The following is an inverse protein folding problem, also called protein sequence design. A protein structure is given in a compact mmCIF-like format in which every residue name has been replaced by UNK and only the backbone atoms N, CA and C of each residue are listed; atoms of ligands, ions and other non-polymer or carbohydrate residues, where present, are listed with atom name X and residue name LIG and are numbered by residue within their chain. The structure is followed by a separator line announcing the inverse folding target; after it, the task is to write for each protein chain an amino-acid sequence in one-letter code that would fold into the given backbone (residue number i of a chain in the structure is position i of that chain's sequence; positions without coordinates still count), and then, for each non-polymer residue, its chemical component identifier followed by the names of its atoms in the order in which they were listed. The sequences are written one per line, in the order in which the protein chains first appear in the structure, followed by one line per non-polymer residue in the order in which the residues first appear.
data_IF_314256393215
#
_entry.id   IF_314256393215
#
_cell.length_a   1.000
_cell.length_b   1.000
_cell.length_c   1.000
_cell.angle_alpha   90.00
_cell.angle_beta   90.00
_cell.angle_gamma   90.00
#
_symmetry.space_group_name_H-M   'P 1'
#
loop_
_entity.id
_entity.type
_entity.pdbx_description
1 polymer ?
#
# COMPACT_ATOMS: atom_id res chain seq x y z
N UNK A 1 29.92 8.16 16.00
CA UNK A 1 28.58 7.88 15.72
C UNK A 1 27.28 8.84 15.44
N UNK A 2 27.42 8.90 13.92
CA UNK A 2 25.60 10.20 13.94
C UNK A 2 24.70 9.15 14.64
N UNK A 3 23.90 9.49 16.07
CA UNK A 3 23.03 8.68 15.90
C UNK A 3 21.71 10.07 15.38
N UNK A 4 20.75 8.79 15.27
CA UNK A 4 19.23 9.60 14.53
C UNK A 4 17.86 9.46 16.06
N UNK A 5 17.57 10.55 16.47
CA UNK A 5 16.49 10.60 17.17
C UNK A 5 15.37 10.80 16.71
N UNK A 6 14.00 10.46 17.74
CA UNK A 6 12.43 11.12 16.99
C UNK A 6 12.05 12.08 18.16
N UNK A 7 11.33 12.88 17.45
CA UNK A 7 10.46 13.86 18.39
C UNK A 7 9.52 14.32 18.24
N UNK A 8 8.06 14.22 19.31
CA UNK A 8 7.03 14.35 19.59
C UNK A 8 6.63 12.98 19.05
N UNK A 9 5.14 13.04 18.61
CA UNK A 9 4.36 11.48 18.78
C UNK A 9 4.79 10.31 17.58
N UNK A 10 6.02 10.12 17.79
CA UNK A 10 6.99 9.98 16.50
C UNK A 10 6.16 9.03 15.84
N UNK A 11 5.73 7.59 16.37
CA UNK A 11 5.23 6.49 16.16
C UNK A 11 4.19 5.61 16.52
N UNK A 12 3.01 6.53 17.01
CA UNK A 12 2.21 6.29 17.08
C UNK A 12 0.70 6.74 16.45
N UNK A 13 0.88 7.67 15.31
CA UNK A 13 0.26 8.28 14.73
C UNK A 13 0.59 6.97 13.35
N UNK A 14 -0.72 6.55 12.94
CA UNK A 14 -0.88 5.89 11.42
C UNK A 14 -0.36 6.98 10.25
N UNK A 15 -0.79 8.06 10.06
CA UNK A 15 -0.10 8.84 9.22
C UNK A 15 1.57 8.78 9.37
N UNK A 16 2.29 8.38 9.80
CA UNK A 16 3.73 8.21 10.40
C UNK A 16 4.04 6.72 10.03
N UNK A 17 3.09 5.63 9.91
CA UNK A 17 3.41 4.48 9.04
C UNK A 17 4.44 4.73 8.08
N UNK A 18 4.28 5.16 7.26
CA UNK A 18 4.95 5.36 5.75
C UNK A 18 6.47 5.74 6.01
N UNK A 19 6.73 6.29 7.16
CA UNK A 19 8.13 6.59 7.48
C UNK A 19 8.51 5.70 8.00
N UNK A 20 7.82 4.88 9.19
CA UNK A 20 8.12 3.41 9.86
C UNK A 20 8.96 2.53 8.89
N UNK A 21 8.43 2.43 7.66
CA UNK A 21 8.52 1.44 6.77
C UNK A 21 9.65 1.74 5.66
N UNK A 22 10.05 3.20 5.80
CA UNK A 22 11.11 3.49 4.84
C UNK A 22 12.11 3.40 6.18
N UNK A 23 12.12 3.92 7.39
CA UNK A 23 13.29 3.15 8.12
C UNK A 23 13.61 1.94 7.68
N UNK A 24 12.56 1.03 8.22
CA UNK A 24 13.11 -0.06 8.06
C UNK A 24 13.61 -0.87 6.63
N UNK A 25 12.85 -0.09 5.57
CA UNK A 25 13.59 -0.58 4.10
C UNK A 25 15.01 -0.31 3.70
N UNK A 26 15.27 0.87 4.37
CA UNK A 26 16.64 1.50 4.58
C UNK A 26 17.89 0.59 5.42
N UNK A 27 17.30 0.27 6.51
CA UNK A 27 17.88 -0.34 7.79
C UNK A 27 18.64 0.67 8.91
N UNK A 28 17.37 2.11 8.79
CA UNK A 28 17.93 3.36 9.56
C UNK A 28 17.55 2.72 11.11
N UNK A 29 18.20 2.90 11.74
CA UNK A 29 17.67 2.49 13.52
C UNK A 29 17.69 4.15 13.81
N UNK A 30 16.67 4.31 14.43
CA UNK A 30 16.51 5.27 15.80
C UNK A 30 16.74 4.98 16.98
N UNK A 31 17.67 6.06 17.57
CA UNK A 31 18.60 5.76 18.88
C UNK A 31 17.46 5.93 20.25
N UNK A 32 16.52 6.74 20.20
CA UNK A 32 15.57 7.17 20.78
C UNK A 32 14.24 7.70 20.44
N UNK A 33 13.38 7.78 21.47
CA UNK A 33 12.46 8.69 21.44
C UNK A 33 12.24 9.76 22.15
N UNK A 34 12.21 11.37 21.75
CA UNK A 34 12.20 12.09 22.95
C UNK A 34 11.15 12.88 23.33
N UNK A 35 10.43 12.36 24.41
CA UNK A 35 8.89 12.81 24.84
C UNK A 35 9.56 13.91 26.14
N UNK A 36 8.19 15.08 26.31
CA UNK A 36 8.44 16.03 27.35
C UNK A 36 8.17 15.20 28.94
N UNK A 37 7.78 13.58 28.59
CA UNK A 37 7.36 12.79 29.65
C UNK A 37 7.71 11.57 29.27
N UNK A 38 8.34 10.50 29.59
CA UNK A 38 8.72 8.85 29.54
C UNK A 38 7.30 8.37 29.70
N UNK A 39 6.52 8.48 28.74
CA UNK A 39 5.52 7.42 29.13
C UNK A 39 5.40 6.45 27.63
N UNK A 40 5.57 5.23 27.34
CA UNK A 40 6.06 4.14 27.94
C UNK A 40 7.42 4.16 28.31
N UNK A 41 8.34 3.23 28.41
CA UNK A 41 9.85 2.74 28.57
C UNK A 41 10.20 3.00 27.40
N UNK A 42 9.44 1.80 26.40
CA UNK A 42 9.75 1.72 24.94
C UNK A 42 8.44 1.65 23.84
N UNK A 43 8.98 2.28 22.56
CA UNK A 43 8.01 2.06 21.64
C UNK A 43 8.56 1.17 20.48
N UNK A 44 7.76 -0.15 20.11
CA UNK A 44 8.13 -0.57 18.97
C UNK A 44 9.80 -1.02 19.18
N UNK A 45 10.28 -0.97 20.09
CA UNK A 45 11.72 -1.58 20.84
C UNK A 45 12.69 -0.97 20.41
N UNK A 46 12.12 0.44 20.48
CA UNK A 46 12.89 1.96 20.17
C UNK A 46 13.06 2.93 21.71
N UNK A 47 13.99 2.96 22.57
CA UNK A 47 13.36 3.61 24.33
C UNK A 47 12.99 4.51 23.99
N UNK A 48 12.47 5.02 24.88
CA UNK A 48 11.71 6.27 25.28
C UNK A 48 12.33 7.22 26.24
N UNK A 49 12.78 8.66 26.06
CA UNK A 49 13.59 9.51 26.37
C UNK A 49 12.92 10.64 26.83
N UNK A 50 12.83 10.87 28.08
CA UNK A 50 11.75 12.23 28.68
C UNK A 50 13.42 13.28 28.51
N UNK A 51 13.10 14.45 29.06
CA UNK A 51 13.88 15.73 28.85
C UNK A 51 15.07 15.46 29.37
N UNK A 52 14.89 14.86 31.00
CA UNK A 52 16.02 14.85 31.72
C UNK A 52 17.12 13.93 30.62
N UNK A 53 16.79 12.64 31.39
CA UNK A 53 17.36 11.07 30.26
C UNK A 53 18.29 11.87 28.80
N UNK A 54 17.29 12.36 28.11
CA UNK A 54 17.58 13.03 26.83
C UNK A 54 18.88 14.16 27.07
N UNK A 55 18.82 15.40 27.53
CA UNK A 55 19.81 15.94 28.51
C UNK A 55 20.97 15.32 28.49
N UNK A 56 21.26 14.20 29.14
CA UNK A 56 22.89 13.16 29.27
C UNK A 56 23.08 12.42 28.25
N UNK A 57 21.88 11.92 27.15
CA UNK A 57 22.09 11.46 26.27
C UNK A 57 22.49 11.76 24.83
N UNK A 58 21.62 12.87 24.19
CA UNK A 58 22.03 13.84 23.38
C UNK A 58 23.05 14.60 22.62
N UNK A 59 24.05 14.57 21.79
CA UNK A 59 25.07 15.46 21.42
C UNK A 59 25.25 16.32 20.38
N UNK A 60 25.37 17.55 20.71
CA UNK A 60 25.52 18.51 19.09
C UNK A 60 25.99 17.62 18.00
N UNK A 61 25.57 17.92 16.93
CA UNK A 61 25.71 16.60 16.05
C UNK A 61 24.97 15.46 15.62
N UNK A 62 24.11 14.94 17.25
CA UNK A 62 22.80 13.62 16.53
C UNK A 62 21.78 14.54 15.79
N UNK A 63 21.31 13.48 14.82
CA UNK A 63 20.41 13.79 14.14
C UNK A 63 18.86 13.96 14.73
N UNK A 64 17.71 14.94 15.18
CA UNK A 64 16.68 15.12 15.70
C UNK A 64 15.47 14.77 14.55
N UNK A 65 14.45 14.02 14.80
CA UNK A 65 13.77 14.06 13.61
C UNK A 65 12.56 14.48 14.23
N UNK A 66 11.65 15.46 13.90
CA UNK A 66 10.47 15.92 14.27
C UNK A 66 9.40 15.30 13.52
N UNK A 67 8.85 14.46 14.32
CA UNK A 67 7.73 13.65 13.79
C UNK A 67 6.23 14.32 14.71
N UNK A 68 5.98 15.26 13.32
CA UNK A 68 4.61 15.58 14.17
C UNK A 68 3.34 15.05 12.93
N UNK A 69 2.30 14.59 13.37
CA UNK A 69 1.23 14.37 12.79
C UNK A 69 0.31 15.49 12.20
N UNK A 70 0.77 14.98 10.72
CA UNK A 70 0.44 16.41 9.62
C UNK A 70 -1.17 16.90 9.89
N UNK A 71 -1.42 18.49 10.01
CA UNK A 71 -3.06 18.29 10.40
C UNK A 71 -3.48 18.42 11.71
N UNK A 72 -2.80 17.54 12.69
CA UNK A 72 -2.79 18.31 14.00
C UNK A 72 -1.95 19.28 14.81
N UNK A 73 -2.18 20.27 14.78
CA UNK A 73 -1.24 21.50 15.40
C UNK A 73 -1.40 21.38 17.13
N UNK A 74 -0.34 20.63 17.31
CA UNK A 74 0.01 20.53 19.00
C UNK A 74 0.61 21.50 19.31
N UNK A 75 0.80 22.53 19.08
CA UNK A 75 1.60 24.02 19.15
C UNK A 75 2.34 23.91 20.55
N UNK A 76 1.58 23.07 21.57
CA UNK A 76 2.53 22.90 22.66
C UNK A 76 3.41 22.12 22.98
N UNK A 77 3.15 20.55 22.43
CA UNK A 77 4.24 19.92 22.30
C UNK A 77 5.55 20.02 21.35
N UNK A 78 4.88 20.66 20.28
CA UNK A 78 6.19 21.70 19.37
C UNK A 78 6.63 22.47 19.66
N UNK A 79 6.27 23.43 20.73
CA UNK A 79 6.91 24.69 21.39
C UNK A 79 7.86 23.94 22.20
N UNK A 80 7.72 23.31 22.92
CA UNK A 80 8.44 22.33 24.23
C UNK A 80 9.32 21.56 24.00
N UNK A 81 9.26 21.04 22.39
CA UNK A 81 10.13 19.93 22.11
C UNK A 81 11.42 21.36 21.42
N UNK A 82 10.81 22.33 20.88
CA UNK A 82 11.71 23.31 20.04
C UNK A 82 12.46 23.82 21.10
N UNK A 83 11.72 24.19 21.98
CA UNK A 83 12.80 25.30 22.97
C UNK A 83 13.54 24.26 23.99
N UNK A 84 13.58 22.44 23.90
CA UNK A 84 14.30 21.81 24.59
C UNK A 84 15.29 21.53 23.68
N UNK A 85 15.21 21.23 22.90
CA UNK A 85 16.56 21.00 21.34
C UNK A 85 17.44 22.64 21.72
N UNK A 86 16.97 23.39 21.37
CA UNK A 86 17.31 24.44 21.51
C UNK A 86 18.81 24.67 22.30
N UNK A 87 18.02 24.74 23.84
CA UNK A 87 18.77 24.69 24.67
C UNK A 87 19.98 23.47 24.47
N UNK A 88 19.88 22.61 24.17
CA UNK A 88 20.98 21.65 23.97
C UNK A 88 22.12 22.21 22.82
N UNK A 89 21.32 23.10 21.45
CA UNK A 89 22.48 23.51 20.72
C UNK A 89 21.98 22.48 19.63
N UNK A 90 20.86 21.46 19.26
CA UNK A 90 20.54 20.48 18.84
C UNK A 90 19.95 20.85 17.42
N UNK A 91 19.98 21.15 16.16
CA UNK A 91 19.30 21.50 15.68
C UNK A 91 17.97 20.18 15.33
N UNK A 92 16.91 20.45 14.53
CA UNK A 92 15.78 19.16 14.45
C UNK A 92 15.83 19.30 12.74
N UNK A 93 15.09 18.53 12.54
CA UNK A 93 14.78 18.39 10.68
C UNK A 93 13.58 17.92 10.64
N UNK A 94 12.73 18.49 9.86
CA UNK A 94 11.20 17.33 9.70
C UNK A 94 11.67 16.31 8.88
N UNK A 95 10.80 15.27 9.15
CA UNK A 95 10.56 13.47 8.33
C UNK A 95 11.16 13.67 6.94
N UNK A 96 10.05 14.77 6.45
CA UNK A 96 9.83 15.04 5.07
C UNK A 96 11.33 15.89 4.52
N UNK A 97 12.13 16.73 5.56
CA UNK A 97 12.89 17.36 4.74
C UNK A 97 13.75 16.39 4.67
N UNK A 98 14.10 15.87 5.83
CA UNK A 98 15.62 14.34 6.30
C UNK A 98 15.26 13.29 5.04
N UNK A 99 13.66 12.99 4.61
CA UNK A 99 13.66 11.92 3.11
C UNK A 99 13.71 12.47 1.77
N UNK A 100 13.83 13.86 1.89
CA UNK A 100 13.99 14.50 0.73
C UNK A 100 15.74 14.78 0.62
N UNK A 101 16.21 15.26 1.63
CA UNK A 101 17.71 14.92 1.96
C UNK A 101 18.51 14.29 1.46
N UNK A 102 17.75 12.47 1.66
CA UNK A 102 18.53 11.10 1.39
C UNK A 102 17.95 11.43 0.02
N UNK A 103 16.59 11.60 -0.85
CA UNK A 103 17.06 11.13 -2.04
C UNK A 103 17.67 12.09 -3.05
N UNK A 104 18.02 13.24 -2.47
CA UNK A 104 18.87 14.11 -3.23
C UNK A 104 20.10 13.47 -3.47
N UNK A 105 20.49 12.81 -2.13
CA UNK A 105 22.31 12.18 -1.78
C UNK A 105 22.51 10.99 -2.58
N UNK A 106 20.82 10.50 -2.99
CA UNK A 106 21.17 8.72 -3.50
C UNK A 106 21.00 9.04 -5.09
N UNK A 107 22.39 8.80 -5.33
CA UNK A 107 22.34 8.57 -6.99
C UNK A 107 22.51 7.73 -7.45
N UNK A 108 22.33 6.35 -6.71
CA UNK A 108 22.54 4.92 -7.44
C UNK A 108 21.47 4.38 -7.35
N UNK A 109 20.50 5.00 -6.88
CA UNK A 109 18.71 4.69 -6.25
C UNK A 109 19.36 3.21 -5.52
N UNK A 110 19.82 3.44 -4.41
CA UNK A 110 19.69 2.50 -3.44
C UNK A 110 19.01 2.62 -2.15
N UNK A 111 18.43 3.68 -2.64
CA UNK A 111 16.79 4.00 -1.42
C UNK A 111 15.74 3.00 -1.88
N UNK A 112 15.25 2.13 -0.96
CA UNK A 112 14.12 1.60 -0.94
C UNK A 112 12.78 2.55 -0.09
N UNK A 113 11.98 3.17 -1.07
CA UNK A 113 10.52 3.48 -0.27
C UNK A 113 9.86 2.38 -0.29
N UNK A 114 8.86 2.77 0.54
CA UNK A 114 7.55 1.84 0.69
C UNK A 114 6.70 1.97 -0.33
N UNK A 115 6.63 2.62 -1.10
CA UNK A 115 6.54 2.46 -2.77
C UNK A 115 7.20 1.58 -3.65
N UNK A 116 6.79 0.60 -4.02
CA UNK A 116 8.16 -0.77 -4.61
C UNK A 116 7.83 0.08 -6.10
N UNK A 117 8.96 -0.03 -6.39
CA UNK A 117 9.60 0.70 -7.81
C UNK A 117 9.90 1.84 -8.32
N UNK A 118 9.27 2.90 -7.36
CA UNK A 118 9.56 4.31 -7.23
C UNK A 118 11.43 4.22 -6.82
N UNK A 119 12.15 4.70 -7.46
CA UNK A 119 13.28 5.11 -7.33
C UNK A 119 14.15 6.64 -6.86
N UNK A 120 15.20 7.02 -6.11
CA UNK A 120 15.18 8.46 -6.01
C UNK A 120 15.50 9.07 -7.38
N UNK A 121 16.03 8.61 -8.89
CA UNK A 121 15.86 9.05 -10.00
C UNK A 121 14.34 9.50 -10.38
N UNK A 122 13.29 8.50 -10.33
CA UNK A 122 12.08 8.68 -10.78
C UNK A 122 11.82 10.16 -9.64
N UNK A 123 11.74 10.35 -8.50
CA UNK A 123 11.47 11.22 -7.77
C UNK A 123 12.06 12.50 -8.06
N UNK A 124 13.12 12.07 -8.20
CA UNK A 124 14.04 13.82 -8.85
C UNK A 124 13.30 14.09 -10.10
N UNK A 125 13.33 13.41 -11.16
CA UNK A 125 12.82 13.41 -12.53
C UNK A 125 11.49 14.13 -12.38
N UNK A 126 10.38 13.68 -11.63
CA UNK A 126 9.17 13.92 -11.59
C UNK A 126 8.78 15.33 -10.89
N UNK A 127 10.63 15.88 -9.59
CA UNK A 127 10.05 17.09 -9.56
C UNK A 127 10.28 18.35 -10.72
N UNK A 128 10.94 17.84 -12.05
CA UNK A 128 11.05 18.80 -12.89
C UNK A 128 10.12 18.88 -13.99
N UNK A 129 9.36 17.81 -14.28
CA UNK A 129 8.59 17.53 -15.53
C UNK A 129 7.83 16.41 -14.71
N UNK A 130 6.42 16.74 -14.89
CA UNK A 130 5.02 16.26 -14.26
C UNK A 130 4.63 15.64 -15.11
N UNK A 131 4.35 14.12 -15.23
CA UNK A 131 3.40 13.31 -16.46
C UNK A 131 2.14 13.20 -16.80
N UNK A 132 1.49 14.10 -17.70
CA UNK A 132 0.09 14.41 -17.09
C UNK A 132 -0.30 13.91 -18.61
N UNK A 133 -0.48 12.76 -18.35
CA UNK A 133 -2.08 11.83 -19.23
C UNK A 133 -2.77 11.02 -18.82
N UNK A 134 -1.90 10.10 -18.39
CA UNK A 134 -1.99 8.43 -17.96
C UNK A 134 -3.48 8.06 -17.46
N UNK A 135 -3.96 9.03 -16.56
CA UNK A 135 -5.55 8.92 -15.29
C UNK A 135 -6.65 8.99 -15.89
N UNK A 136 -7.05 10.33 -16.73
CA UNK A 136 -8.15 10.63 -16.67
C UNK A 136 -9.25 10.26 -17.08
N UNK A 137 -9.56 9.27 -17.81
CA UNK A 137 -10.63 8.92 -18.14
C UNK A 137 -11.13 7.29 -17.70
N UNK A 138 -10.12 6.43 -17.72
CA UNK A 138 -9.80 4.68 -17.28
C UNK A 138 -11.06 4.79 -15.74
N UNK A 139 -11.37 4.86 -14.87
CA UNK A 139 -11.82 4.73 -13.88
C UNK A 139 -13.26 4.10 -13.65
N UNK A 140 -13.90 3.12 -12.79
CA UNK A 140 -15.10 2.26 -12.87
C UNK A 140 -15.64 3.45 -11.39
N UNK A 141 -14.68 3.85 -10.39
CA UNK A 141 -15.43 4.63 -9.47
C UNK A 141 -14.34 6.05 -8.75
N UNK A 142 -15.01 6.82 -7.69
CA UNK A 142 -14.63 7.82 -7.89
C UNK A 142 -13.76 7.55 -6.57
N UNK A 143 -13.51 7.15 -5.65
CA UNK A 143 -12.60 6.58 -4.82
C UNK A 143 -11.15 5.81 -5.49
N UNK A 144 -11.31 5.38 -6.91
CA UNK A 144 -10.14 4.49 -7.53
C UNK A 144 -9.74 6.04 -8.34
N UNK A 145 -10.08 6.90 -8.68
CA UNK A 145 -9.90 7.66 -9.22
C UNK A 145 -8.80 8.87 -8.54
N UNK A 146 -9.79 8.62 -7.18
CA UNK A 146 -8.96 9.60 -6.08
C UNK A 146 -7.56 8.91 -5.64
N UNK A 147 -7.40 7.68 -5.38
CA UNK A 147 -6.53 7.03 -5.26
C UNK A 147 -5.14 7.09 -6.24
N UNK A 148 -5.64 7.00 -7.41
CA UNK A 148 -4.75 6.98 -8.53
C UNK A 148 -4.50 8.17 -8.39
N UNK A 149 -5.28 9.39 -8.28
CA UNK A 149 -5.20 11.01 -8.48
C UNK A 149 -3.77 11.15 -7.56
N UNK A 150 -4.35 10.89 -6.11
CA UNK A 150 -3.50 11.30 -4.87
C UNK A 150 -1.94 10.21 -5.11
N UNK A 151 -1.96 8.93 -5.75
CA UNK A 151 -0.63 8.20 -5.73
C UNK A 151 0.20 9.23 -6.99
N UNK A 152 -0.41 9.74 -7.94
CA UNK A 152 0.41 10.17 -8.99
C UNK A 152 0.88 11.97 -8.87
N UNK A 153 -0.52 12.43 -7.62
CA UNK A 153 0.33 13.73 -7.28
C UNK A 153 1.53 13.33 -6.41
N UNK A 154 1.26 12.87 -5.25
CA UNK A 154 2.59 12.55 -4.05
C UNK A 154 3.88 12.50 -4.94
N UNK A 155 3.83 11.16 -6.54
CA UNK A 155 4.80 10.87 -7.19
C UNK A 155 5.51 12.04 -8.00
N UNK A 156 4.05 12.57 -8.36
CA UNK A 156 4.55 14.48 -9.26
C UNK A 156 4.86 15.28 -8.18
N UNK A 157 4.64 15.45 -7.24
CA UNK A 157 5.06 16.98 -5.96
C UNK A 157 6.07 16.28 -5.35
N UNK A 158 6.87 14.83 -4.82
CA UNK A 158 7.12 14.65 -4.28
C UNK A 158 6.78 15.00 -2.56
N UNK A 159 6.13 15.05 -2.89
CA UNK A 159 4.91 16.03 -1.14
C UNK A 159 5.02 14.31 -0.66
N UNK A 160 5.52 13.97 0.81
CA UNK A 160 6.03 12.90 1.35
C UNK A 160 5.00 13.07 2.72
N UNK A 161 4.35 14.51 2.79
CA UNK A 161 3.31 14.87 3.39
C UNK A 161 1.96 14.39 3.05
N UNK A 162 1.66 14.36 2.04
CA UNK A 162 0.12 13.45 1.44
C UNK A 162 0.34 12.22 1.01
N UNK A 163 1.61 11.67 1.05
CA UNK A 163 1.96 10.92 1.37
C UNK A 163 1.48 10.11 3.04
N UNK A 164 2.36 10.48 4.09
CA UNK A 164 1.99 10.05 5.34
C UNK A 164 0.51 10.11 5.52
N UNK A 165 -0.40 11.42 4.80
CA UNK A 165 -1.71 11.69 5.24
C UNK A 165 -2.72 10.79 4.35
N UNK A 166 -2.21 9.57 3.72
CA UNK A 166 -2.95 8.51 3.17
C UNK A 166 -3.41 7.03 3.56
N UNK A 167 -2.50 6.93 4.51
CA UNK A 167 -2.42 5.80 5.29
C UNK A 167 -3.53 6.00 6.34
N UNK A 168 -4.40 4.79 6.09
CA UNK A 168 -5.82 4.58 7.10
C UNK A 168 -5.84 3.17 7.48
N UNK A 169 -4.55 2.67 7.63
CA UNK A 169 -4.25 1.27 8.33
C UNK A 169 -5.28 0.48 7.98
N UNK A 170 -5.69 0.25 6.72
CA UNK A 170 -6.18 -1.05 6.36
C UNK A 170 -5.13 -2.19 5.68
N UNK A 171 -5.33 -3.30 5.70
CA UNK A 171 -4.68 -4.19 5.11
C UNK A 171 -4.73 -4.59 4.02
N UNK A 172 -3.90 -5.07 3.02
CA UNK A 172 -4.33 -5.71 2.10
C UNK A 172 -5.37 -6.52 1.88
N UNK A 173 -5.73 -7.54 2.67
CA UNK A 173 -6.87 -8.26 3.05
C UNK A 173 -7.97 -7.60 3.31
N UNK A 174 -7.96 -6.70 3.64
CA UNK A 174 -9.47 -6.04 3.96
C UNK A 174 -10.08 -5.20 2.73
N UNK A 175 -8.90 -4.64 2.21
CA UNK A 175 -9.23 -3.86 0.58
C UNK A 175 -9.63 -5.06 -0.42
N UNK A 176 -9.02 -6.18 0.06
CA UNK A 176 -9.67 -7.24 -1.33
C UNK A 176 -10.74 -7.69 -0.93
N UNK A 177 -11.39 -8.00 0.41
CA UNK A 177 -12.67 -8.23 0.88
C UNK A 177 -13.50 -6.79 0.65
N UNK A 178 -13.23 -5.73 0.70
CA UNK A 178 -14.04 -4.45 0.30
C UNK A 178 -14.34 -4.51 -1.48
N UNK A 179 -13.30 -4.82 -2.23
CA UNK A 179 -13.02 -5.26 -3.62
C UNK A 179 -14.38 -5.92 -4.21
N UNK A 180 -14.14 -6.85 -3.41
CA UNK A 180 -14.87 -8.64 -3.98
C UNK A 180 -16.36 -8.11 -3.52
N UNK A 181 -16.59 -7.38 -2.21
CA UNK A 181 -18.21 -6.96 -1.82
C UNK A 181 -18.50 -6.25 -2.73
N UNK A 182 -17.93 -4.88 -3.24
CA UNK A 182 -18.42 -3.91 -4.05
C UNK A 182 -18.70 -4.46 -5.87
N UNK A 183 -18.00 -6.06 -5.82
CA UNK A 183 -18.45 -6.30 -7.35
C UNK A 183 -19.36 -7.27 -7.09
N UNK A 184 -19.74 -7.76 -5.90
CA UNK A 184 -21.06 -8.62 -5.65
C UNK A 184 -21.94 -8.08 -6.01
N UNK A 185 -22.31 -7.07 -5.17
CA UNK A 185 -23.42 -6.09 -4.99
C UNK A 185 -23.90 -5.48 -6.31
N UNK A 186 -22.88 -4.90 -7.14
CA UNK A 186 -22.98 -4.46 -8.66
C UNK A 186 -23.31 -5.59 -9.53
N UNK A 187 -23.28 -6.92 -9.43
CA UNK A 187 -24.32 -8.18 -9.49
C UNK A 187 -23.51 -8.19 -10.79
N UNK A 188 -21.19 -8.19 -10.66
CA UNK A 188 -20.48 -8.29 -11.91
C UNK A 188 -20.31 -9.45 -10.96
N UNK A 189 -19.96 -9.93 -10.17
CA UNK A 189 -19.18 -11.21 -9.11
C UNK A 189 -20.52 -12.27 -8.68
N UNK A 190 -20.71 -13.08 -9.99
CA UNK A 190 -22.33 -14.49 -9.54
C UNK A 190 -21.35 -15.40 -9.91
N UNK A 191 -20.20 -15.62 -10.84
CA UNK A 191 -19.24 -16.66 -10.97
C UNK A 191 -17.91 -16.38 -10.68
N UNK A 192 -16.91 -16.94 -9.90
CA UNK A 192 -15.61 -16.76 -10.01
C UNK A 192 -14.29 -17.92 -10.32
N UNK A 193 -13.63 -16.94 -11.56
CA UNK A 193 -12.46 -18.21 -11.84
C UNK A 193 -11.03 -18.00 -11.57
N UNK A 194 -10.69 -18.60 -10.17
CA UNK A 194 -9.68 -18.10 -9.91
C UNK A 194 -8.31 -19.43 -10.87
N UNK A 195 -7.70 -18.17 -11.63
CA UNK A 195 -6.43 -19.07 -11.87
C UNK A 195 -5.16 -19.23 -11.53
N UNK A 196 -4.58 -18.49 -10.47
CA UNK A 196 -3.35 -18.83 -9.41
C UNK A 196 -3.72 -18.20 -8.03
N UNK A 197 -2.81 -18.27 -7.14
CA UNK A 197 -2.84 -17.67 -5.99
C UNK A 197 -4.17 -17.51 -5.40
N UNK A 198 -4.72 -19.10 -4.82
CA UNK A 198 -6.00 -18.51 -4.52
C UNK A 198 -6.25 -18.38 -3.07
N UNK A 199 -5.42 -18.27 -1.90
CA UNK A 199 -5.62 -18.25 -0.73
C UNK A 199 -5.94 -17.02 -0.48
N UNK A 200 -5.75 -15.40 -1.00
CA UNK A 200 -5.93 -14.42 -0.48
C UNK A 200 -7.52 -14.28 -1.25
N UNK A 201 -7.84 -14.67 -1.90
CA UNK A 201 -9.51 -15.04 -2.69
C UNK A 201 -10.49 -15.64 -1.97
N UNK A 202 -9.75 -17.10 -1.63
CA UNK A 202 -10.94 -17.76 -1.21
C UNK A 202 -11.50 -17.46 0.30
N UNK A 203 -9.70 -16.46 1.20
CA UNK A 203 -10.29 -16.37 2.21
C UNK A 203 -11.32 -15.23 2.47
N UNK A 204 -11.40 -14.16 1.55
CA UNK A 204 -12.28 -13.01 0.90
C UNK A 204 -13.39 -13.65 0.72
N UNK A 205 -13.64 -14.12 -0.26
CA UNK A 205 -15.44 -15.02 -0.72
C UNK A 205 -15.53 -15.85 0.76
N UNK A 206 -14.51 -16.50 1.76
CA UNK A 206 -15.44 -16.88 2.86
C UNK A 206 -15.99 -15.76 3.59
N UNK A 207 -14.85 -15.02 3.94
CA UNK A 207 -15.54 -13.96 4.78
C UNK A 207 -16.53 -13.40 4.13
N UNK A 208 -16.92 -13.10 2.72
CA UNK A 208 -18.06 -12.51 2.58
C UNK A 208 -19.87 -13.79 2.98
N UNK A 209 -18.88 -14.77 2.70
CA UNK A 209 -20.44 -15.93 2.80
C UNK A 209 -20.61 -16.20 4.27
N UNK A 210 -19.64 -15.99 5.10
CA UNK A 210 -20.14 -15.50 6.50
C UNK A 210 -20.81 -14.50 6.69
N UNK A 211 -20.42 -13.31 6.42
CA UNK A 211 -21.31 -12.06 6.09
C UNK A 211 -22.61 -12.15 5.73
N UNK A 212 -22.57 -12.70 4.88
CA UNK A 212 -23.68 -12.90 4.11
C UNK A 212 -24.16 -14.10 3.12
N UNK A 213 -24.78 -15.33 4.22
CA UNK A 213 -25.06 -16.44 4.04
C UNK A 213 -26.05 -16.88 2.67
N UNK A 214 -26.67 -15.83 2.25
CA UNK A 214 -27.50 -16.13 0.89
C UNK A 214 -27.24 -15.81 0.34
N UNK A 215 -25.52 -15.24 -0.13
CA UNK A 215 -25.04 -14.57 -1.41
C UNK A 215 -24.96 -15.72 -2.76
N UNK A 216 -25.30 -15.99 -3.96
CA UNK A 216 -24.89 -16.41 -4.42
C UNK A 216 -23.64 -16.36 -5.48
N UNK A 217 -22.61 -17.32 -5.56
CA UNK A 217 -21.39 -17.07 -6.22
C UNK A 217 -21.09 -18.44 -6.39
N UNK A 218 -20.71 -18.25 -7.28
CA UNK A 218 -19.88 -20.41 -8.18
C UNK A 218 -18.33 -19.99 -8.39
N UNK A 219 -17.88 -20.68 -7.47
CA UNK A 219 -16.38 -20.23 -7.57
C UNK A 219 -15.82 -21.77 -8.25
N UNK A 220 -15.02 -21.54 -9.04
CA UNK A 220 -14.18 -21.97 -10.11
C UNK A 220 -12.63 -22.01 -9.96
N UNK A 221 -11.73 -23.33 -9.65
CA UNK A 221 -10.66 -23.32 -9.29
C UNK A 221 -10.23 -23.64 -10.87
N UNK A 222 -8.86 -23.46 -11.33
CA UNK A 222 -8.15 -23.43 -12.56
C UNK A 222 -7.43 -24.43 -11.81
N UNK A 223 -6.82 -26.03 -12.74
CA UNK A 223 -6.16 -26.58 -11.89
C UNK A 223 -4.78 -26.30 -11.35
N UNK A 224 -4.02 -25.21 -11.58
CA UNK A 224 -2.79 -24.60 -10.96
C UNK A 224 -3.21 -23.81 -9.13
N UNK A 225 -4.46 -23.16 -9.83
CA UNK A 225 -5.40 -23.02 -7.99
C UNK A 225 -5.16 -23.82 -7.11
N UNK A 226 -5.99 -25.11 -7.41
CA UNK A 226 -6.51 -26.48 -6.98
C UNK A 226 -5.42 -26.89 -6.57
N UNK A 227 -3.73 -26.58 -7.50
CA UNK A 227 -2.76 -27.77 -7.05
C UNK A 227 -2.12 -26.83 -5.91
N UNK A 228 -2.24 -25.58 -5.51
CA UNK A 228 -1.73 -24.45 -4.82
C UNK A 228 -2.55 -24.81 -3.64
N UNK A 229 -3.48 -25.38 -3.42
CA UNK A 229 -4.25 -25.40 -2.14
C UNK A 229 -3.57 -26.66 -1.64
N UNK A 230 -3.44 -27.60 -2.26
CA UNK A 230 -2.93 -28.88 -1.73
C UNK A 230 -3.99 -29.39 -0.43
N UNK A 231 -3.61 -29.78 0.66
CA UNK A 231 -4.40 -30.04 1.78
C UNK A 231 -5.81 -29.54 1.75
N UNK A 232 -5.92 -28.07 1.60
CA UNK A 232 -6.55 -27.11 2.00
C UNK A 232 -8.02 -26.83 1.08
N UNK A 233 -7.85 -27.63 -0.40
CA UNK A 233 -8.50 -28.06 -1.67
C UNK A 233 -10.06 -28.36 -0.75
N UNK A 234 -9.71 -28.99 0.42
CA UNK A 234 -11.15 -30.09 0.69
C UNK A 234 -11.89 -29.04 1.78
N UNK A 235 -11.47 -28.18 2.26
CA UNK A 235 -12.07 -27.16 3.39
C UNK A 235 -12.85 -26.46 2.63
N UNK A 236 -11.97 -25.66 1.26
CA UNK A 236 -12.39 -24.76 0.74
C UNK A 236 -13.43 -25.41 -0.29
N UNK A 237 -13.81 -26.34 -0.79
CA UNK A 237 -14.62 -27.66 -1.41
C UNK A 237 -16.23 -27.06 -0.69
N UNK A 238 -15.83 -27.80 0.64
CA UNK A 238 -16.61 -28.12 1.84
C UNK A 238 -17.44 -26.48 2.20
N UNK A 239 -16.35 -25.38 2.37
CA UNK A 239 -17.33 -23.90 2.50
C UNK A 239 -17.91 -23.17 1.42
N UNK A 240 -17.37 -23.55 0.50
CA UNK A 240 -17.43 -22.54 -0.53
C UNK A 240 -18.41 -23.10 -2.14
N UNK A 241 -18.16 -24.51 -2.06
CA UNK A 241 -18.62 -25.28 -3.06
C UNK A 241 -17.72 -25.08 -4.24
N UNK A 242 -16.20 -25.17 -4.29
CA UNK A 242 -15.51 -25.14 -5.30
C UNK A 242 -15.50 -26.08 -5.97
N UNK A 243 -15.64 -25.54 -7.76
CA UNK A 243 -15.21 -26.24 -8.81
C UNK A 243 -13.96 -26.00 -9.64
N UNK A 244 -13.47 -27.27 -9.03
CA UNK A 244 -12.15 -27.75 -10.06
C UNK A 244 -12.87 -27.97 -11.59
N UNK A 245 -12.40 -26.95 -12.68
CA UNK A 245 -12.91 -26.81 -14.22
C UNK A 245 -10.88 -26.94 -14.91
N UNK A 246 -11.02 -27.81 -15.99
CA UNK A 246 -10.36 -27.48 -16.97
C UNK A 246 -10.24 -26.33 -17.94
N UNK A 247 -11.70 -25.35 -18.17
CA UNK A 247 -11.94 -24.34 -18.45
C UNK A 247 -12.99 -23.60 -17.90
N UNK A 248 -13.03 -22.31 -18.03
CA UNK A 248 -13.96 -21.64 -16.98
C UNK A 248 -15.11 -21.23 -17.73
N UNK A 249 -16.01 -21.46 -17.15
CA UNK A 249 -17.29 -20.91 -17.29
C UNK A 249 -17.50 -19.85 -18.30
N UNK A 250 -18.62 -19.48 -18.90
CA UNK A 250 -19.15 -18.28 -19.70
C UNK A 250 -19.25 -17.21 -18.47
N UNK A 251 -19.11 -16.03 -18.63
CA UNK A 251 -19.46 -15.14 -18.22
C UNK A 251 -18.45 -14.83 -16.32
N UNK A 252 -17.40 -15.53 -15.95
CA UNK A 252 -16.81 -15.85 -14.86
C UNK A 252 -15.96 -14.03 -14.92
N UNK A 253 -15.93 -13.92 -13.52
CA UNK A 253 -15.12 -12.79 -13.19
C UNK A 253 -13.43 -13.66 -12.59
N UNK A 254 -12.65 -13.30 -13.51
CA UNK A 254 -11.03 -13.91 -13.28
C UNK A 254 -10.49 -13.63 -11.53
N UNK A 255 -9.85 -14.42 -11.38
CA UNK A 255 -9.61 -13.85 -10.06
C UNK A 255 -7.80 -14.48 -9.92
N UNK A 256 -6.80 -13.35 -10.06
CA UNK A 256 -5.33 -13.81 -9.83
C UNK A 256 -4.60 -13.32 -9.18
N UNK A 257 -3.72 -13.75 -8.74
CA UNK A 257 -2.26 -13.07 -8.08
C UNK A 257 -1.08 -12.45 -9.25
N UNK A 258 -1.30 -12.92 -10.50
CA UNK A 258 -0.35 -12.65 -11.59
C UNK A 258 -1.37 -11.83 -12.92
N UNK A 259 -0.90 -10.65 -13.25
CA UNK A 259 -1.32 -9.94 -14.50
C UNK A 259 -0.80 -10.97 -15.58
N UNK A 260 0.33 -11.92 -15.40
CA UNK A 260 0.45 -12.63 -16.88
C UNK A 260 -0.99 -14.20 -16.89
N UNK A 261 -1.28 -14.40 -15.59
CA UNK A 261 -2.58 -15.65 -15.76
C UNK A 261 -3.44 -14.71 -16.28
N UNK A 262 -3.64 -13.69 -15.78
CA UNK A 262 -5.47 -12.78 -16.62
C UNK A 262 -4.49 -12.67 -17.85
N UNK A 263 -3.90 -12.11 -18.11
CA UNK A 263 -3.59 -11.76 -19.83
C UNK A 263 -3.40 -13.00 -20.54
N UNK A 264 -3.03 -14.10 -20.29
CA UNK A 264 -3.73 -15.36 -20.63
C UNK A 264 -4.61 -15.47 -21.30
N UNK A 265 -5.68 -15.62 -20.56
CA UNK A 265 -7.18 -15.30 -20.47
C UNK A 265 -7.53 -14.55 -21.73
N UNK A 266 -7.33 -13.20 -21.45
CA UNK A 266 -8.07 -12.07 -22.32
C UNK A 266 -7.50 -12.82 -23.81
N UNK A 267 -8.60 -12.57 -24.47
CA UNK A 267 -8.62 -13.05 -25.92
C UNK A 267 -8.55 -12.05 -26.79
N UNK A 268 -7.95 -11.48 -27.60
CA UNK A 268 -8.35 -10.33 -28.47
C UNK A 268 -9.50 -10.49 -29.55
N UNK A 269 -10.58 -10.06 -29.19
CA UNK A 269 -11.72 -9.83 -30.10
C UNK A 269 -13.04 -10.52 -29.19
N UNK A 270 -12.57 -10.84 -27.69
CA UNK A 270 -14.44 -11.38 -27.24
C UNK A 270 -14.39 -10.31 -26.01
N UNK A 271 -15.34 -10.05 -25.58
CA UNK A 271 -15.36 -8.73 -24.55
C UNK A 271 -14.32 -9.41 -23.48
N UNK A 272 -13.87 -8.91 -22.56
CA UNK A 272 -12.90 -8.71 -21.48
C UNK A 272 -13.80 -9.07 -20.40
N UNK A 273 -13.48 -10.23 -20.04
CA UNK A 273 -14.17 -10.77 -18.65
C UNK A 273 -13.75 -9.61 -17.36
N UNK A 274 -14.77 -9.45 -16.69
CA UNK A 274 -14.25 -8.98 -15.71
C UNK A 274 -13.08 -9.46 -14.87
N UNK A 275 -11.82 -8.85 -14.28
CA UNK A 275 -10.77 -9.89 -13.69
C UNK A 275 -10.55 -8.94 -12.75
N UNK A 276 -10.11 -9.42 -11.22
CA UNK A 276 -9.30 -8.82 -10.04
C UNK A 276 -8.22 -9.42 -10.20
N UNK A 277 -7.31 -8.65 -10.08
CA UNK A 277 -5.67 -8.78 -9.86
C UNK A 277 -5.11 -8.53 -8.08
N UNK A 278 -4.86 -9.12 -7.40
CA UNK A 278 -4.24 -9.21 -6.24
C UNK A 278 -2.85 -9.41 -5.82
N UNK A 279 -2.41 -8.06 -6.22
CA UNK A 279 -0.69 -8.19 -6.48
C UNK A 279 -0.20 -7.68 -5.14
N UNK A 280 0.83 -8.45 -4.81
CA UNK A 280 1.60 -8.11 -3.67
C UNK A 280 2.70 -7.67 -4.34
N UNK A 281 3.25 -6.45 -4.08
CA UNK A 281 4.88 -5.56 -4.64
C UNK A 281 5.16 -5.94 -5.59
N UNK A 282 4.06 -5.25 -6.62
CA UNK A 282 3.89 -4.94 -8.04
C UNK A 282 3.48 -4.03 -8.44
N UNK A 283 3.86 -3.47 -9.59
CA UNK A 283 3.33 -2.50 -10.13
C UNK A 283 1.84 -3.12 -11.46
N UNK A 284 0.73 -2.01 -11.63
CA UNK A 284 0.32 -3.21 -12.45
C UNK A 284 0.67 -3.10 -13.91
N UNK A 285 1.44 -3.76 -14.79
CA UNK A 285 1.59 -3.58 -15.88
C UNK A 285 0.46 -3.35 -16.66
N UNK A 286 -0.06 -2.18 -16.86
CA UNK A 286 -1.08 -1.79 -17.59
C UNK A 286 -0.65 -2.31 -18.95
N UNK A 287 0.73 -1.94 -19.31
CA UNK A 287 1.02 -2.41 -21.01
C UNK A 287 0.56 -3.82 -21.37
N UNK A 288 0.58 -4.64 -20.76
CA UNK A 288 0.44 -6.04 -21.03
C UNK A 288 -1.08 -6.09 -20.83
N UNK A 289 -1.45 -5.89 -19.49
CA UNK A 289 -3.07 -5.41 -20.22
C UNK A 289 -3.81 -5.22 -21.30
N UNK A 290 -3.33 -3.93 -21.82
CA UNK A 290 -3.53 -3.29 -22.80
C UNK A 290 -3.29 -4.10 -23.94
N UNK A 291 -2.00 -4.50 -24.50
CA UNK A 291 -1.79 -5.50 -25.34
C UNK A 291 -2.84 -6.57 -25.60
N UNK A 292 -3.12 -7.35 -24.06
CA UNK A 292 -4.13 -8.38 -23.97
C UNK A 292 -5.74 -8.61 -24.43
N UNK A 293 -5.72 -7.24 -23.76
CA UNK A 293 -7.31 -6.78 -24.53
C UNK A 293 -7.32 -5.60 -25.87
N UNK A 294 -6.58 -5.90 -26.51
CA UNK A 294 -6.30 -5.13 -28.02
C UNK A 294 -6.69 -3.81 -27.48
N UNK A 295 -8.12 -3.18 -28.50
CA UNK A 295 -8.58 -1.93 -29.18
C UNK A 295 -10.01 -2.10 -28.35
N UNK A 296 -10.12 -3.00 -27.05
CA UNK A 296 -11.39 -3.15 -26.20
C UNK A 296 -11.63 -1.82 -25.27
N UNK A 297 -12.35 -1.14 -25.12
CA UNK A 297 -12.79 -0.29 -24.04
C UNK A 297 -12.79 -0.80 -22.57
N UNK A 298 -12.30 -0.74 -21.70
CA UNK A 298 -12.06 -1.30 -20.46
C UNK A 298 -12.24 -0.36 -19.05
N UNK A 299 -12.78 -0.64 -17.97
CA UNK A 299 -11.86 0.58 -17.19
C UNK A 299 -11.52 -0.17 -15.53
N UNK A 300 -10.52 0.42 -15.26
CA UNK A 300 -10.00 -0.24 -13.93
C UNK A 300 -10.63 0.75 -12.46
N UNK A 301 -11.23 -0.30 -11.60
CA UNK A 301 -11.10 0.41 -10.65
C UNK A 301 -9.72 -0.31 -10.01
N UNK A 302 -9.00 0.75 -9.29
CA UNK A 302 -7.60 0.93 -8.27
C UNK A 302 -7.59 1.14 -6.83
N UNK A 303 -7.45 0.43 -6.05
CA UNK A 303 -7.24 0.35 -4.74
C UNK A 303 -5.77 -0.08 -4.19
N UNK A 304 -5.11 0.38 -3.36
CA UNK A 304 -4.36 0.75 -2.87
C UNK A 304 -4.47 0.47 -1.38
N UNK A 305 -4.28 -0.79 -0.73
CA UNK A 305 -4.08 -1.22 0.71
C UNK A 305 -3.34 0.07 1.56
N UNK A 306 -3.72 0.22 2.42
CA UNK A 306 -2.51 1.26 3.20
C UNK A 306 -1.22 1.18 4.19
N UNK A 307 -1.98 -0.31 4.80
CA UNK A 307 -0.42 -0.92 5.57
C UNK A 307 0.42 -1.72 4.44
N UNK A 308 0.28 -1.80 3.34
CA UNK A 308 1.42 -2.33 2.55
C UNK A 308 1.37 -1.94 0.90
N UNK A 309 1.86 -0.40 1.12
CA UNK A 309 2.87 0.25 0.17
C UNK A 309 3.32 -0.30 -1.20
N UNK A 310 3.18 -0.57 -2.72
CA UNK A 310 3.74 -1.36 -3.59
C UNK A 310 2.52 -2.97 -3.86
N UNK A 311 1.61 -2.89 -2.69
CA UNK A 311 0.42 -4.47 -2.66
C UNK A 311 -0.61 -3.19 -3.40
N UNK A 312 -1.44 -3.97 -4.39
CA UNK A 312 -2.39 -3.29 -5.49
C UNK A 312 -3.30 -4.37 -5.59
N UNK A 313 -4.66 -3.67 -5.54
CA UNK A 313 -5.67 -4.62 -5.64
C UNK A 313 -6.09 -3.95 -7.23
N UNK A 314 -6.34 -4.44 -8.46
CA UNK A 314 -6.83 -3.40 -9.54
C UNK A 314 -8.16 -4.94 -9.63
N UNK A 315 -9.21 -4.20 -10.46
CA UNK A 315 -10.51 -5.20 -10.83
C UNK A 315 -10.06 -4.36 -12.51
N UNK A 316 -10.86 -4.98 -13.79
CA UNK A 316 -10.63 -4.52 -14.44
C UNK A 316 -12.31 -4.93 -14.99
N UNK A 317 -13.05 -3.67 -15.81
CA UNK A 317 -14.40 -3.76 -15.98
C UNK A 317 -14.43 -3.90 -17.58
N UNK A 318 -15.41 -3.79 -18.29
CA UNK A 318 -15.53 -3.48 -19.01
C UNK A 318 -17.26 -2.30 -19.44
#
# INVERSE_FOLDING_TARGET
MMRIYAAGWALQSPALNFFKRFLVLNAIQLSGIVYPRQIPDDLDGIPVLDFETARNELHVGDIVLECHRPGVDDMRLGTALSEFFATLGIQTIGVTAFISGLIEQDQDDLLRFPVAGVTSTDLRGLRDKPLPRLIEDGFVDLRSHEVATRLDAIARSCDWDQMLAFDQDQTLEDELRVVLAELYAYGIFQRVHVLDTPLPFLEALLALKIQAPESEFVVELAAAAAKALGPQLEFYRRSLGCLQVAEASDGVTYLSGSVNAIASVLHAGHMSAPSVFFMRRSILDIDTIRRASGAQPYRIMLRQPDTSPGNLIAALMN
#
